data_IF_064692306567
#
_entry.id   IF_064692306567
#
_cell.length_a   1.000
_cell.length_b   1.000
_cell.length_c   1.000
_cell.angle_alpha   90.00
_cell.angle_beta   90.00
_cell.angle_gamma   90.00
#
_symmetry.space_group_name_H-M   'P 1'
#
loop_
_entity.id
_entity.type
_entity.pdbx_description
1 polymer ?
#
# COMPACT_ATOMS: atom_id res chain seq x y z
N UNK A 1 -11.29 -38.99 -6.61
CA UNK A 1 -10.51 -38.57 -5.86
C UNK A 1 -10.85 -37.08 -6.49
N UNK A 2 -11.08 -35.83 -5.61
CA UNK A 2 -10.96 -34.97 -6.70
C UNK A 2 -9.85 -34.05 -5.69
N UNK A 3 -8.68 -34.16 -6.66
CA UNK A 3 -6.97 -33.23 -5.62
C UNK A 3 -7.99 -31.92 -5.13
N UNK A 4 -8.17 -31.79 -3.87
CA UNK A 4 -8.18 -30.52 -3.60
C UNK A 4 -7.00 -29.38 -4.08
N UNK A 5 -7.21 -28.68 -4.88
CA UNK A 5 -6.24 -27.62 -5.43
C UNK A 5 -6.20 -26.76 -4.04
N UNK A 6 -5.25 -26.83 -3.19
CA UNK A 6 -4.55 -26.15 -2.35
C UNK A 6 -3.98 -24.61 -2.90
N UNK A 7 -5.14 -23.52 -2.50
CA UNK A 7 -4.30 -22.32 -3.29
C UNK A 7 -3.42 -21.65 -2.34
N UNK A 8 -2.14 -21.89 -2.41
CA UNK A 8 -1.36 -20.97 -1.38
C UNK A 8 -0.89 -19.60 -1.39
N UNK A 9 -1.65 -18.94 -0.42
CA UNK A 9 -1.57 -17.75 -0.33
C UNK A 9 -0.16 -16.58 -0.20
N UNK A 10 0.43 -17.60 0.25
CA UNK A 10 2.15 -17.20 0.59
C UNK A 10 2.53 -15.82 -0.56
N UNK A 11 2.29 -16.34 -1.54
CA UNK A 11 2.55 -14.92 -3.03
C UNK A 11 1.70 -13.84 -3.03
N UNK A 12 0.53 -13.75 -2.71
CA UNK A 12 0.21 -12.54 -2.29
C UNK A 12 0.25 -11.85 -1.09
N UNK A 13 0.53 -12.36 0.25
CA UNK A 13 1.38 -11.81 1.04
C UNK A 13 2.34 -11.59 1.11
N UNK A 14 3.53 -12.33 0.08
CA UNK A 14 4.70 -11.63 -0.03
C UNK A 14 4.88 -10.25 -0.86
N UNK A 15 3.67 -10.12 -1.62
CA UNK A 15 3.68 -8.99 -2.76
C UNK A 15 3.05 -7.99 -1.91
N UNK A 16 2.30 -8.36 -1.31
CA UNK A 16 1.71 -7.67 0.01
C UNK A 16 2.78 -6.28 0.82
N UNK A 17 3.83 -7.34 0.73
CA UNK A 17 5.08 -6.95 1.89
C UNK A 17 5.66 -6.19 1.20
N UNK A 18 6.29 -6.83 -0.19
CA UNK A 18 6.98 -5.66 -0.89
C UNK A 18 6.49 -4.97 -1.03
N UNK A 19 4.50 -4.23 -1.63
CA UNK A 19 4.44 -2.91 -1.92
C UNK A 19 4.59 -1.88 -0.67
N UNK A 20 4.72 -2.45 0.49
CA UNK A 20 4.52 -2.01 1.80
C UNK A 20 6.07 -1.52 1.93
N UNK A 21 6.94 -1.77 1.61
CA UNK A 21 7.98 -1.84 1.89
C UNK A 21 8.70 -0.87 1.11
N UNK A 22 8.12 -0.87 -0.19
CA UNK A 22 8.39 0.01 -1.43
C UNK A 22 7.70 1.34 -1.54
N UNK A 23 6.46 1.51 -0.49
CA UNK A 23 5.64 2.59 -0.26
C UNK A 23 6.47 3.25 0.89
N UNK A 24 7.33 2.68 1.87
CA UNK A 24 7.79 3.08 3.24
C UNK A 24 8.73 3.71 2.65
N UNK A 25 9.78 3.11 1.93
CA UNK A 25 11.18 4.08 1.56
C UNK A 25 10.81 4.98 0.18
N UNK A 26 9.80 4.77 -0.06
CA UNK A 26 9.59 5.85 -1.34
C UNK A 26 8.96 7.29 0.13
N UNK A 27 8.47 6.88 0.93
CA UNK A 27 7.73 7.99 1.54
C UNK A 27 8.87 8.82 2.26
N UNK A 28 9.76 7.72 2.26
CA UNK A 28 11.11 8.38 3.40
C UNK A 28 11.90 9.06 2.37
N UNK A 29 12.24 9.08 1.32
CA UNK A 29 12.96 9.67 -0.28
C UNK A 29 12.09 11.17 -0.51
N UNK A 30 10.53 10.83 -0.57
CA UNK A 30 10.13 12.24 -0.86
C UNK A 30 9.88 12.72 -0.21
N UNK A 31 10.23 12.67 1.40
CA UNK A 31 9.95 13.85 2.39
C UNK A 31 11.47 14.06 3.01
N UNK A 32 12.25 13.38 2.62
CA UNK A 32 13.60 14.20 2.29
C UNK A 32 13.72 15.26 1.19
N UNK A 33 13.00 15.14 0.09
CA UNK A 33 12.66 16.31 -1.41
C UNK A 33 11.99 17.08 -0.50
N UNK A 34 10.98 17.08 -0.45
CA UNK A 34 9.75 17.40 -0.04
C UNK A 34 10.57 18.86 1.13
N UNK A 35 11.22 18.75 2.27
CA UNK A 35 11.79 19.60 3.31
C UNK A 35 12.64 20.34 2.04
N UNK A 36 13.22 20.44 1.12
CA UNK A 36 13.98 20.84 0.29
C UNK A 36 13.53 21.89 -0.09
N UNK A 37 12.12 21.59 -0.62
CA UNK A 37 10.81 22.34 -1.61
C UNK A 37 10.23 23.19 -0.96
N UNK A 38 10.20 23.11 0.47
CA UNK A 38 10.02 23.39 1.43
C UNK A 38 10.90 25.24 2.06
N UNK A 39 12.32 24.68 2.40
CA UNK A 39 13.25 25.60 2.45
C UNK A 39 13.43 26.30 1.04
N UNK A 40 12.80 25.97 0.07
CA UNK A 40 13.06 26.76 -1.44
C UNK A 40 11.43 27.43 -0.89
N UNK A 41 10.75 27.21 -0.93
CA UNK A 41 9.53 27.82 -0.77
C UNK A 41 9.47 28.99 0.45
N UNK A 42 9.98 29.06 1.52
CA UNK A 42 10.45 29.65 2.84
C UNK A 42 11.63 30.57 2.41
N UNK A 43 12.32 30.26 1.08
CA UNK A 43 13.45 31.72 0.46
C UNK A 43 12.29 32.83 0.01
N UNK A 44 11.35 32.69 -0.40
CA UNK A 44 10.65 34.00 -1.07
C UNK A 44 9.82 35.05 -0.13
N UNK A 45 9.76 36.03 -0.64
CA UNK A 45 9.07 36.92 0.18
C UNK A 45 7.90 36.16 0.92
N UNK A 46 7.25 36.78 2.34
CA UNK A 46 6.28 36.00 2.90
C UNK A 46 5.04 36.03 2.60
N UNK A 47 5.11 37.16 1.66
CA UNK A 47 3.53 37.16 0.25
C UNK A 47 3.25 36.21 -0.48
N UNK A 48 4.49 35.81 -0.74
CA UNK A 48 4.83 35.00 -2.61
C UNK A 48 4.42 33.48 -1.61
N UNK A 49 4.92 33.40 -0.64
CA UNK A 49 5.24 31.84 -0.06
C UNK A 49 3.54 31.12 -0.62
N UNK A 50 2.36 31.46 -0.14
CA UNK A 50 1.28 30.89 -0.09
C UNK A 50 1.07 30.31 -1.91
N UNK A 51 1.74 31.65 -2.74
CA UNK A 51 1.33 31.15 -4.27
C UNK A 51 2.50 30.27 -4.69
N UNK A 52 3.56 30.30 -4.43
CA UNK A 52 4.40 29.30 -4.71
C UNK A 52 4.05 28.06 -3.95
N UNK A 53 3.54 27.56 -2.45
CA UNK A 53 3.07 26.79 -2.15
C UNK A 53 1.71 25.84 -2.75
N UNK A 54 0.90 26.82 -3.14
CA UNK A 54 -0.14 26.61 -4.24
C UNK A 54 -0.04 25.91 -5.34
N UNK A 55 1.54 26.00 -6.29
CA UNK A 55 1.91 25.40 -7.06
C UNK A 55 2.33 23.76 -6.70
N UNK A 56 2.87 23.68 -5.39
CA UNK A 56 3.44 22.13 -5.00
C UNK A 56 2.32 21.80 -4.33
N UNK A 57 1.30 22.09 -3.78
CA UNK A 57 0.37 21.42 -3.19
C UNK A 57 -0.22 20.29 -3.76
N UNK A 58 -0.61 20.67 -5.16
CA UNK A 58 -1.23 19.42 -5.36
C UNK A 58 -0.22 18.39 -5.87
N UNK A 59 0.92 18.48 -6.51
CA UNK A 59 1.74 17.26 -6.29
C UNK A 59 1.88 16.81 -5.12
N UNK A 60 2.14 17.55 -4.06
CA UNK A 60 2.62 16.18 -2.59
C UNK A 60 1.09 15.76 -2.39
N UNK A 61 -0.03 16.38 -2.52
CA UNK A 61 -1.39 15.74 -2.58
C UNK A 61 -1.10 14.65 -3.47
N UNK A 62 -1.09 14.73 -4.45
CA UNK A 62 -1.30 13.21 -5.54
C UNK A 62 -0.13 12.69 -4.86
N UNK A 63 1.02 12.88 -4.27
CA UNK A 63 2.09 11.96 -4.36
C UNK A 63 1.58 11.00 -2.86
N UNK A 64 0.92 11.18 -1.91
CA UNK A 64 0.15 10.56 -1.07
C UNK A 64 -1.04 9.68 -0.97
N UNK A 65 -1.93 10.68 -2.38
CA UNK A 65 -2.85 9.49 -2.62
C UNK A 65 -2.66 8.43 -2.99
N UNK A 66 -1.26 8.17 -4.31
CA UNK A 66 -0.68 7.33 -4.92
C UNK A 66 -0.36 6.32 -3.96
N UNK A 67 0.57 6.82 -3.03
CA UNK A 67 1.09 5.58 -2.04
C UNK A 67 -0.11 5.02 -1.12
N UNK A 68 -0.76 5.76 -0.81
CA UNK A 68 -2.01 5.67 0.23
C UNK A 68 -2.63 4.14 -0.79
N UNK A 69 -2.86 4.78 -1.96
CA UNK A 69 -4.00 3.60 -2.55
C UNK A 69 -3.31 1.96 -2.58
N UNK A 70 -1.48 2.50 -2.67
CA UNK A 70 -1.01 0.98 -3.20
C UNK A 70 -0.77 0.51 -1.85
N UNK A 71 -0.68 0.70 -0.60
CA UNK A 71 -0.98 0.35 0.78
C UNK A 71 -2.29 -0.26 1.22
N UNK A 72 -3.36 0.32 0.58
CA UNK A 72 -5.04 -0.17 0.49
C UNK A 72 -5.24 -1.60 -0.30
N UNK A 73 -4.36 -1.45 -1.45
CA UNK A 73 -4.18 -2.39 -2.75
C UNK A 73 -3.44 -3.78 -1.56
N UNK A 74 -2.37 -3.54 -1.03
CA UNK A 74 -1.29 -4.45 -0.27
C UNK A 74 -2.61 -4.87 0.96
N UNK A 75 -3.35 -4.11 1.91
CA UNK A 75 -4.18 -4.93 2.63
C UNK A 75 -5.29 -5.44 2.13
N UNK A 76 -6.06 -5.05 0.60
CA UNK A 76 -7.05 -6.09 0.18
C UNK A 76 -6.31 -7.60 -0.17
N UNK A 77 -4.73 -7.16 -0.65
CA UNK A 77 -4.05 -8.73 -0.94
C UNK A 77 -4.03 -9.75 0.20
N UNK A 78 -3.86 -8.95 1.51
CA UNK A 78 -4.02 -9.67 2.38
C UNK A 78 -4.94 -10.21 3.51
N UNK A 79 -6.11 -9.52 2.82
CA UNK A 79 -7.34 -10.13 3.56
C UNK A 79 -7.88 -10.98 1.94
N UNK A 80 -7.63 -10.63 1.13
CA UNK A 80 -7.84 -12.05 0.32
C UNK A 80 -6.99 -13.22 0.52
N UNK A 81 -6.15 -12.99 0.70
CA UNK A 81 -5.18 -14.34 1.40
C UNK A 81 -5.43 -14.80 2.54
N UNK A 82 -6.06 -14.37 3.67
CA UNK A 82 -6.55 -14.89 4.69
C UNK A 82 -7.92 -15.42 4.12
N UNK A 83 -8.90 -15.19 3.36
CA UNK A 83 -9.83 -15.40 2.98
C UNK A 83 -9.94 -16.88 2.11
N UNK A 84 -9.09 -16.97 1.09
CA UNK A 84 -8.92 -18.29 0.69
C UNK A 84 -8.46 -19.13 1.77
N UNK A 85 -7.57 -19.02 2.93
CA UNK A 85 -7.02 -20.03 3.80
C UNK A 85 -8.08 -20.22 4.60
N UNK A 86 -9.04 -19.58 5.14
CA UNK A 86 -10.00 -19.61 5.74
C UNK A 86 -11.23 -20.63 4.99
N UNK A 87 -11.31 -20.18 3.91
CA UNK A 87 -12.24 -21.32 2.63
C UNK A 87 -11.33 -22.46 2.71
N UNK A 88 -10.24 -22.49 2.59
CA UNK A 88 -9.74 -24.07 2.03
C UNK A 88 -9.93 -24.76 3.37
N UNK A 89 -9.45 -24.20 4.16
CA UNK A 89 -9.79 -24.84 5.73
C UNK A 89 -11.50 -25.02 5.89
N UNK A 90 -12.58 -24.33 5.61
CA UNK A 90 -13.49 -24.77 5.99
C UNK A 90 -13.85 -26.21 4.86
N UNK A 91 -13.71 -26.16 3.92
CA UNK A 91 -14.03 -27.00 2.91
C UNK A 91 -13.15 -28.55 3.58
N UNK A 92 -11.64 -28.60 3.57
CA UNK A 92 -11.44 -29.38 4.21
C UNK A 92 -11.96 -29.85 5.46
N UNK A 93 -12.67 -28.99 6.70
CA UNK A 93 -13.46 -29.57 7.57
C UNK A 93 -14.35 -30.26 7.14
N UNK A 94 -15.18 -29.65 5.99
CA UNK A 94 -16.44 -30.13 5.53
C UNK A 94 -16.45 -31.44 4.81
N UNK A 95 -15.15 -31.98 4.48
CA UNK A 95 -15.22 -33.02 3.84
C UNK A 95 -14.56 -34.54 4.98
N UNK A 96 -13.81 -33.95 6.07
CA UNK A 96 -13.40 -35.04 7.01
C UNK A 96 -14.68 -35.30 7.87
N UNK A 97 -16.11 -34.26 7.84
CA UNK A 97 -17.21 -34.53 8.60
C UNK A 97 -18.34 -35.57 7.51
N UNK A 98 -17.67 -35.89 6.38
CA UNK A 98 -19.03 -36.74 5.88
C UNK A 98 -18.14 -38.00 5.15
N UNK A 99 -16.92 -38.86 6.19
CA UNK A 99 -16.18 -39.68 6.08
C UNK A 99 -16.45 -40.44 7.44
#
# INVERSE_FOLDING_TARGET
MAELMSYDPTAMRTAAKQIQDHVHQAQLSYEKTWRTTETFINSFPGFMQPFVRNIFNPHDTHYRNSHQWQLDFADRLIRAASAIEAADTQAANTLNNQH
#
